data_IF_869635703824
#
_entry.id   IF_869635703824
#
_cell.length_a   1.000
_cell.length_b   1.000
_cell.length_c   1.000
_cell.angle_alpha   90.00
_cell.angle_beta   90.00
_cell.angle_gamma   90.00
#
_symmetry.space_group_name_H-M   'P 1'
#
loop_
_entity.id
_entity.type
_entity.pdbx_description
1 polymer ?
#
# COMPACT_ATOMS: atom_id res chain seq x y z
N UNK A 1 65.36 -47.75 -35.62
CA UNK A 1 65.00 -46.70 -35.14
C UNK A 1 64.56 -45.98 -36.64
N UNK A 2 62.97 -46.54 -37.09
CA UNK A 2 62.31 -46.08 -38.04
C UNK A 2 60.84 -46.01 -37.87
N UNK A 3 60.65 -46.77 -36.89
CA UNK A 3 59.02 -46.80 -36.15
C UNK A 3 57.95 -45.59 -35.90
N UNK A 4 59.22 -44.57 -35.34
CA UNK A 4 58.28 -43.62 -34.42
C UNK A 4 58.19 -42.27 -34.94
N UNK A 5 58.83 -42.17 -36.44
CA UNK A 5 58.95 -40.77 -37.09
C UNK A 5 57.90 -40.87 -37.93
N UNK A 6 57.54 -42.03 -38.33
CA UNK A 6 55.68 -41.98 -38.90
C UNK A 6 54.64 -41.76 -38.45
N UNK A 7 54.62 -42.33 -37.04
CA UNK A 7 53.59 -41.69 -35.84
C UNK A 7 53.36 -40.62 -35.55
N UNK A 8 54.75 -39.61 -35.06
CA UNK A 8 55.16 -38.22 -35.24
C UNK A 8 54.36 -37.61 -36.22
N UNK A 9 55.00 -37.43 -37.33
CA UNK A 9 54.07 -37.31 -38.83
C UNK A 9 52.22 -37.14 -38.78
N UNK A 10 51.85 -38.16 -38.50
CA UNK A 10 50.74 -38.86 -38.65
C UNK A 10 49.97 -37.74 -37.44
N UNK A 11 50.16 -37.88 -36.31
CA UNK A 11 49.79 -36.95 -35.08
C UNK A 11 49.96 -35.55 -35.57
N UNK A 12 51.19 -34.95 -36.46
CA UNK A 12 51.54 -33.48 -36.89
C UNK A 12 50.50 -33.28 -37.79
N UNK A 13 50.10 -34.20 -38.78
CA UNK A 13 48.82 -33.45 -40.12
C UNK A 13 47.53 -33.73 -39.44
N UNK A 14 46.95 -34.57 -38.20
CA UNK A 14 46.16 -34.69 -37.54
C UNK A 14 45.80 -33.73 -36.06
N UNK A 15 46.67 -32.58 -35.88
CA UNK A 15 46.76 -31.33 -35.04
C UNK A 15 46.53 -30.87 -35.87
N UNK A 16 47.35 -30.82 -37.37
CA UNK A 16 46.89 -29.37 -38.40
C UNK A 16 45.71 -28.90 -39.03
N UNK A 17 45.32 -30.55 -38.99
CA UNK A 17 43.90 -30.83 -39.33
C UNK A 17 42.97 -29.64 -38.07
N UNK A 18 43.26 -30.27 -36.85
CA UNK A 18 42.56 -29.72 -36.05
C UNK A 18 42.61 -28.15 -35.86
N UNK A 19 43.83 -27.84 -36.23
CA UNK A 19 44.33 -26.25 -36.02
C UNK A 19 43.26 -25.72 -37.60
N UNK A 20 43.63 -26.82 -38.42
CA UNK A 20 42.56 -25.69 -39.61
C UNK A 20 40.61 -25.55 -39.27
N UNK A 21 40.45 -26.50 -38.68
CA UNK A 21 39.46 -26.57 -38.54
C UNK A 21 38.90 -25.99 -37.46
N UNK A 22 39.29 -25.71 -36.24
CA UNK A 22 39.38 -25.00 -35.22
C UNK A 22 39.98 -23.18 -35.81
N UNK A 23 40.36 -22.78 -36.55
CA UNK A 23 40.25 -21.97 -37.40
C UNK A 23 39.52 -21.40 -38.42
N UNK A 24 38.83 -22.29 -39.08
CA UNK A 24 37.58 -22.15 -39.59
C UNK A 24 36.45 -21.91 -39.06
N UNK A 25 36.02 -22.63 -37.87
CA UNK A 25 34.81 -22.26 -37.07
C UNK A 25 35.26 -20.68 -36.44
N UNK A 26 36.48 -20.16 -35.97
CA UNK A 26 36.49 -18.84 -35.42
C UNK A 26 36.48 -18.07 -36.22
N UNK A 27 36.99 -18.53 -37.87
CA UNK A 27 36.69 -17.38 -38.84
C UNK A 27 34.79 -16.79 -38.69
N UNK A 28 34.23 -18.40 -38.92
CA UNK A 28 32.96 -18.45 -39.01
C UNK A 28 31.74 -17.60 -38.02
N UNK A 29 32.29 -18.06 -37.00
CA UNK A 29 32.17 -17.52 -35.69
C UNK A 29 31.94 -15.59 -35.87
N UNK A 30 33.33 -15.56 -36.07
CA UNK A 30 33.89 -13.94 -36.45
C UNK A 30 32.69 -13.11 -37.61
N UNK A 31 33.11 -14.03 -38.27
CA UNK A 31 31.90 -13.64 -39.80
C UNK A 31 30.58 -13.50 -39.47
N UNK A 32 30.07 -14.32 -38.40
CA UNK A 32 28.63 -14.24 -38.26
C UNK A 32 28.25 -13.46 -37.14
N UNK A 33 29.14 -13.04 -36.04
CA UNK A 33 29.41 -11.96 -35.21
C UNK A 33 29.19 -10.53 -36.37
N UNK A 34 30.16 -10.53 -36.77
CA UNK A 34 29.94 -9.44 -37.43
C UNK A 34 29.26 -9.13 -38.42
N UNK A 35 28.39 -10.18 -39.02
CA UNK A 35 27.45 -10.42 -39.88
C UNK A 35 26.18 -10.20 -39.03
N UNK A 36 26.12 -10.96 -37.63
CA UNK A 36 25.09 -9.83 -36.53
C UNK A 36 25.17 -8.54 -35.98
N UNK A 37 26.56 -7.98 -35.60
CA UNK A 37 26.95 -6.62 -36.04
C UNK A 37 26.45 -5.67 -36.75
N UNK A 38 26.66 -6.13 -38.03
CA UNK A 38 26.40 -5.39 -39.21
C UNK A 38 24.92 -5.31 -39.68
N UNK A 39 24.19 -6.78 -39.48
CA UNK A 39 22.79 -6.34 -39.60
C UNK A 39 21.89 -6.08 -38.11
N UNK A 40 22.34 -5.84 -37.05
CA UNK A 40 22.26 -5.17 -35.82
C UNK A 40 22.20 -3.61 -35.94
N UNK A 41 23.03 -3.44 -36.88
CA UNK A 41 23.43 -1.83 -37.30
C UNK A 41 22.32 -1.29 -38.46
N UNK A 42 21.75 -2.77 -39.17
CA UNK A 42 21.40 -2.72 -40.10
C UNK A 42 19.30 -2.07 -39.64
N UNK A 43 19.11 -2.41 -38.54
CA UNK A 43 18.10 -1.51 -37.61
C UNK A 43 18.29 -0.71 -36.83
N UNK A 44 19.58 -0.03 -37.13
CA UNK A 44 20.55 1.41 -36.49
C UNK A 44 21.10 1.68 -37.57
N UNK A 45 20.20 2.10 -39.22
CA UNK A 45 20.17 2.89 -39.78
C UNK A 45 19.75 4.61 -38.82
N UNK A 46 20.98 4.96 -38.41
CA UNK A 46 20.95 6.79 -38.13
C UNK A 46 20.10 7.19 -39.33
N UNK A 47 19.05 8.05 -38.57
CA UNK A 47 18.54 8.80 -38.77
C UNK A 47 20.02 9.75 -39.50
N UNK A 48 20.59 9.41 -40.78
CA UNK A 48 20.88 10.92 -41.53
C UNK A 48 19.47 11.58 -40.96
N UNK A 49 20.00 13.22 -40.96
CA UNK A 49 19.10 14.02 -41.04
C UNK A 49 19.06 14.12 -42.55
N UNK A 50 17.75 13.62 -43.26
CA UNK A 50 17.33 13.83 -44.08
C UNK A 50 16.65 15.28 -43.58
N UNK A 51 17.24 16.18 -43.87
CA UNK A 51 16.63 17.81 -43.93
C UNK A 51 15.60 17.57 -45.34
N UNK A 52 14.71 16.88 -45.17
CA UNK A 52 13.06 16.91 -45.42
C UNK A 52 13.05 18.89 -45.21
N UNK A 53 13.63 19.63 -45.40
CA UNK A 53 13.08 20.69 -45.62
C UNK A 53 11.59 20.61 -46.41
N UNK A 54 10.57 20.47 -45.92
CA UNK A 54 9.58 21.18 -45.33
C UNK A 54 9.79 21.30 -44.00
N UNK A 55 10.72 22.82 -43.92
CA UNK A 55 10.21 23.32 -42.78
C UNK A 55 9.01 23.92 -43.42
N UNK A 56 7.55 23.73 -42.36
CA UNK A 56 6.48 24.75 -42.35
C UNK A 56 7.44 26.21 -42.32
N UNK A 57 6.86 27.05 -42.77
CA UNK A 57 7.22 28.51 -42.61
C UNK A 57 7.60 28.03 -41.54
N UNK A 58 8.17 29.25 -40.66
CA UNK A 58 8.14 29.46 -39.23
C UNK A 58 6.81 30.09 -38.97
N UNK A 59 5.96 29.53 -39.13
CA UNK A 59 4.88 30.26 -38.17
C UNK A 59 5.45 30.86 -36.56
N UNK A 60 5.30 31.82 -35.93
CA UNK A 60 5.24 32.10 -34.78
C UNK A 60 4.97 31.32 -33.92
N UNK A 61 5.82 30.15 -33.40
CA UNK A 61 5.47 29.21 -32.29
C UNK A 61 4.84 30.52 -31.72
N UNK A 62 3.51 30.37 -30.99
CA UNK A 62 3.06 31.52 -30.16
C UNK A 62 2.30 31.38 -29.02
N UNK A 63 2.47 30.17 -28.52
CA UNK A 63 2.23 29.22 -27.33
C UNK A 63 2.66 28.59 -26.58
N UNK A 64 3.24 28.58 -25.54
CA UNK A 64 3.90 27.89 -24.80
C UNK A 64 2.89 26.56 -24.42
N UNK A 65 3.55 25.55 -23.49
CA UNK A 65 2.95 23.95 -22.90
C UNK A 65 2.13 24.66 -22.52
N UNK A 66 2.50 25.94 -20.92
CA UNK A 66 1.49 25.99 -20.02
C UNK A 66 0.28 26.77 -20.74
N UNK A 67 0.37 27.77 -21.43
CA UNK A 67 -0.79 28.26 -22.22
C UNK A 67 -1.88 27.15 -22.72
N UNK A 68 -1.42 26.57 -23.92
CA UNK A 68 -2.33 25.06 -24.12
C UNK A 68 -3.04 24.45 -23.18
N UNK A 69 -1.60 23.67 -21.99
CA UNK A 69 -2.23 22.86 -21.02
C UNK A 69 -3.53 23.64 -20.32
N UNK A 70 -2.88 24.95 -19.68
CA UNK A 70 -4.27 25.92 -19.24
C UNK A 70 -5.67 26.17 -19.89
N UNK A 71 -5.32 26.17 -21.36
CA UNK A 71 -6.38 26.37 -22.13
C UNK A 71 -7.16 24.78 -21.98
N UNK A 72 -6.64 23.12 -22.47
CA UNK A 72 -6.94 22.46 -22.23
C UNK A 72 -7.43 21.99 -21.04
N UNK A 73 -7.07 21.84 -20.37
CA UNK A 73 -7.41 21.73 -18.95
C UNK A 73 -9.00 21.91 -18.71
N UNK A 74 -9.37 23.07 -18.98
CA UNK A 74 -10.97 23.53 -19.18
C UNK A 74 -11.90 22.75 -20.19
N UNK A 75 -10.75 21.96 -21.12
CA UNK A 75 -11.82 21.09 -21.94
C UNK A 75 -12.45 20.45 -21.23
N UNK A 76 -13.57 20.08 -21.97
CA UNK A 76 -14.52 18.32 -21.83
C UNK A 76 -13.78 17.01 -22.68
N UNK A 77 -13.78 15.97 -21.88
CA UNK A 77 -13.27 14.87 -22.62
C UNK A 77 -13.57 14.47 -24.26
N UNK A 78 -14.54 14.75 -24.58
CA UNK A 78 -14.77 14.52 -26.24
C UNK A 78 -13.66 16.23 -26.94
N UNK A 79 -13.95 17.25 -26.40
CA UNK A 79 -13.04 18.05 -26.90
C UNK A 79 -11.49 17.84 -26.71
N UNK A 80 -10.91 16.88 -25.93
CA UNK A 80 -9.40 16.78 -25.52
C UNK A 80 -9.80 15.48 -27.12
N UNK A 81 -10.29 15.02 -27.26
CA UNK A 81 -10.54 13.33 -28.20
C UNK A 81 -10.26 14.30 -29.41
N UNK A 82 -10.93 15.35 -29.71
CA UNK A 82 -10.76 15.79 -31.14
C UNK A 82 -9.55 16.50 -31.43
N UNK A 83 -8.50 16.98 -30.13
CA UNK A 83 -7.58 17.47 -30.46
C UNK A 83 -6.55 16.53 -30.70
N UNK A 84 -6.63 15.14 -30.45
CA UNK A 84 -5.91 13.95 -30.65
C UNK A 84 -5.58 14.25 -32.29
N UNK A 85 -5.83 15.15 -32.77
CA UNK A 85 -5.46 15.00 -34.16
C UNK A 85 -4.52 16.08 -34.41
N UNK A 86 -4.56 16.97 -33.65
CA UNK A 86 -3.37 18.23 -34.45
C UNK A 86 -2.19 18.01 -34.11
N UNK A 87 -1.35 17.99 -34.91
CA UNK A 87 0.15 17.59 -35.01
C UNK A 87 0.71 18.83 -34.72
N UNK A 88 -0.22 20.29 -34.63
CA UNK A 88 0.80 21.36 -34.41
C UNK A 88 1.57 21.70 -33.35
N UNK A 89 2.82 22.13 -33.55
CA UNK A 89 3.79 22.02 -32.68
C UNK A 89 3.81 23.24 -32.01
N UNK A 90 4.03 23.29 -30.35
CA UNK A 90 4.40 24.05 -29.55
C UNK A 90 5.72 24.43 -29.15
N UNK A 91 5.85 25.81 -28.39
CA UNK A 91 7.28 26.32 -28.40
C UNK A 91 8.32 25.33 -27.72
N UNK A 92 7.85 24.50 -26.66
CA UNK A 92 8.72 23.73 -25.79
C UNK A 92 9.07 22.45 -26.50
N UNK A 93 8.44 22.16 -28.10
CA UNK A 93 8.85 20.59 -28.78
C UNK A 93 7.68 20.06 -28.29
N UNK A 94 6.70 19.78 -27.75
CA UNK A 94 5.44 18.68 -27.70
C UNK A 94 4.49 19.42 -28.74
N UNK A 95 3.71 18.77 -29.62
CA UNK A 95 2.30 18.75 -30.41
C UNK A 95 0.94 18.91 -29.26
N UNK A 96 0.30 19.92 -29.91
CA UNK A 96 -1.20 19.97 -29.51
C UNK A 96 -1.75 18.15 -28.99
N UNK A 97 -1.58 17.76 -30.12
CA UNK A 97 -2.30 15.91 -29.58
C UNK A 97 -1.36 15.36 -28.22
N UNK A 98 -0.05 16.03 -28.55
CA UNK A 98 0.91 15.78 -26.92
C UNK A 98 0.30 15.77 -25.97
N UNK A 99 -0.24 17.36 -25.91
CA UNK A 99 -0.80 17.93 -24.67
C UNK A 99 -1.91 17.61 -24.25
N UNK A 100 -2.90 17.21 -25.41
CA UNK A 100 -4.29 16.83 -24.86
C UNK A 100 -4.58 15.46 -24.20
N UNK A 101 -3.41 14.15 -24.67
CA UNK A 101 -3.22 13.21 -24.62
C UNK A 101 -2.72 13.43 -23.07
N UNK A 102 -1.68 14.25 -22.66
CA UNK A 102 -1.91 14.63 -21.06
C UNK A 102 -2.69 14.75 -20.53
N UNK A 103 -3.54 15.63 -20.90
CA UNK A 103 -4.57 16.21 -20.07
C UNK A 103 -6.22 15.19 -19.91
N UNK A 104 -5.81 14.27 -20.64
CA UNK A 104 -6.81 13.25 -20.86
C UNK A 104 -7.04 12.07 -19.85
N UNK A 105 -5.51 11.79 -20.01
CA UNK A 105 -4.64 10.82 -18.73
C UNK A 105 -4.58 11.36 -16.97
N UNK A 106 -4.15 12.86 -17.13
CA UNK A 106 -4.46 13.24 -16.00
C UNK A 106 -4.65 14.01 -15.69
N UNK A 107 -6.33 14.38 -16.17
CA UNK A 107 -7.22 15.35 -15.38
C UNK A 107 -8.19 14.25 -15.72
N UNK A 108 -8.88 13.40 -16.91
CA UNK A 108 -9.87 12.68 -16.69
C UNK A 108 -9.51 11.21 -17.01
N UNK A 109 -8.43 10.76 -16.12
CA UNK A 109 -8.17 9.78 -15.80
C UNK A 109 -8.55 8.56 -17.26
N UNK A 110 -8.14 8.75 -18.28
CA UNK A 110 -8.13 8.05 -19.40
C UNK A 110 -7.47 6.53 -19.31
N UNK A 111 -7.93 5.69 -19.75
CA UNK A 111 -7.20 4.39 -19.23
C UNK A 111 -6.44 4.08 -20.58
N UNK A 112 -5.04 5.02 -20.48
CA UNK A 112 -4.01 4.22 -21.70
C UNK A 112 -3.38 3.30 -21.47
N UNK A 113 -3.51 2.87 -20.67
CA UNK A 113 -2.60 1.30 -20.42
C UNK A 113 -3.51 0.10 -21.52
N UNK A 114 -5.07 0.30 -20.76
CA UNK A 114 -6.00 -0.14 -21.44
C UNK A 114 -6.32 -0.25 -22.97
N UNK A 115 -5.65 0.81 -23.15
CA UNK A 115 -5.80 1.70 -24.91
C UNK A 115 -4.55 0.79 -25.37
N UNK A 116 -3.37 0.72 -24.93
CA UNK A 116 -2.60 0.37 -25.39
C UNK A 116 -1.54 -0.45 -24.38
N UNK A 117 -2.18 -1.62 -23.99
CA UNK A 117 -1.15 -2.76 -22.98
C UNK A 117 -0.02 -2.84 -23.19
N UNK A 118 0.59 -2.29 -24.50
CA UNK A 118 1.77 -2.88 -25.05
C UNK A 118 2.52 -1.79 -25.29
N UNK A 119 2.45 -0.57 -24.65
CA UNK A 119 3.00 0.75 -24.99
C UNK A 119 4.59 1.03 -24.31
N UNK A 120 5.42 0.36 -25.03
CA UNK A 120 6.76 0.73 -24.81
C UNK A 120 7.61 2.22 -24.81
N UNK A 121 6.70 3.12 -24.08
CA UNK A 121 7.09 4.32 -23.88
C UNK A 121 7.38 4.92 -22.56
N UNK A 122 8.62 5.52 -22.17
CA UNK A 122 8.62 5.74 -20.97
C UNK A 122 7.96 7.12 -20.40
N UNK A 123 6.97 7.23 -19.36
CA UNK A 123 6.19 8.64 -19.20
C UNK A 123 7.15 9.18 -18.46
N UNK A 124 6.93 10.59 -19.32
CA UNK A 124 7.87 11.76 -17.89
C UNK A 124 6.75 12.36 -17.37
N UNK A 125 7.40 12.95 -16.22
CA UNK A 125 6.50 13.66 -15.19
C UNK A 125 6.90 14.96 -15.71
N UNK A 126 6.45 16.50 -15.93
CA UNK A 126 6.67 17.67 -15.26
C UNK A 126 5.96 18.44 -14.82
N UNK A 127 6.30 19.32 -14.10
CA UNK A 127 5.51 20.35 -12.95
C UNK A 127 5.13 21.68 -13.46
N UNK A 128 3.76 21.97 -13.47
CA UNK A 128 3.58 23.09 -14.05
C UNK A 128 3.25 23.50 -13.25
N UNK A 129 2.88 25.22 -12.87
CA UNK A 129 2.20 26.46 -12.24
C UNK A 129 0.20 26.50 -12.91
N UNK A 130 -0.67 25.71 -11.92
CA UNK A 130 -1.55 26.22 -12.58
C UNK A 130 -2.38 27.33 -12.50
N UNK A 131 -3.69 27.81 -13.04
CA UNK A 131 -4.02 29.36 -13.11
C UNK A 131 -4.25 29.82 -11.06
N UNK A 132 -3.93 29.35 -10.85
CA UNK A 132 -4.21 29.50 -8.97
C UNK A 132 -2.77 29.76 -8.44
N UNK A 133 -1.69 29.11 -9.14
CA UNK A 133 -0.08 28.83 -9.10
C UNK A 133 -0.09 28.15 -8.10
N UNK A 134 -0.75 26.86 -7.95
CA UNK A 134 -0.78 25.84 -7.44
C UNK A 134 0.16 24.84 -8.21
N UNK A 135 1.10 23.73 -7.58
CA UNK A 135 1.75 23.07 -8.21
C UNK A 135 1.11 21.37 -9.33
N UNK A 136 1.06 21.68 -10.42
CA UNK A 136 0.20 20.57 -11.28
C UNK A 136 1.28 19.62 -11.96
N UNK A 137 1.28 18.29 -11.36
CA UNK A 137 2.35 17.38 -12.18
C UNK A 137 1.54 16.75 -12.90
N UNK A 138 2.26 16.53 -14.49
CA UNK A 138 1.43 16.24 -15.50
C UNK A 138 1.92 15.09 -15.66
N UNK A 139 1.74 13.94 -16.70
CA UNK A 139 2.72 12.82 -17.50
C UNK A 139 2.06 13.00 -18.46
N UNK A 140 3.45 12.79 -19.25
CA UNK A 140 3.53 13.03 -20.63
C UNK A 140 4.40 11.86 -20.87
N UNK A 141 3.82 11.28 -22.65
CA UNK A 141 3.86 10.05 -23.09
C UNK A 141 4.58 10.47 -25.07
N UNK A 142 5.86 10.88 -24.15
CA UNK A 142 6.66 11.42 -26.09
C UNK A 142 6.94 10.14 -26.60
N UNK A 143 7.33 10.53 -27.82
CA UNK A 143 7.50 9.89 -29.08
C UNK A 143 6.08 8.88 -29.57
N UNK A 144 4.95 9.32 -29.04
CA UNK A 144 3.64 8.69 -29.74
C UNK A 144 3.28 8.94 -30.99
N UNK A 145 3.19 7.84 -32.53
CA UNK A 145 3.03 7.69 -33.65
C UNK A 145 1.46 8.24 -33.68
N UNK A 146 1.30 8.87 -34.76
CA UNK A 146 -0.04 8.44 -35.37
C UNK A 146 -1.00 7.35 -35.51
N UNK A 147 -0.50 6.40 -35.72
CA UNK A 147 -0.74 4.39 -35.17
C UNK A 147 -1.74 4.75 -33.49
N UNK A 148 -0.92 5.09 -32.76
CA UNK A 148 -0.89 5.13 -31.06
C UNK A 148 -2.06 6.22 -31.17
N UNK A 149 -2.22 7.47 -31.22
CA UNK A 149 -3.53 8.50 -31.51
C UNK A 149 -4.48 7.38 -32.32
N UNK A 150 -5.06 6.89 -33.34
CA UNK A 150 -5.69 6.50 -34.01
C UNK A 150 -6.22 4.97 -32.70
N UNK A 151 -5.26 4.55 -32.43
CA UNK A 151 -5.84 3.22 -31.61
C UNK A 151 -6.54 4.31 -30.02
N UNK A 152 -5.95 5.21 -29.35
CA UNK A 152 -6.77 5.75 -28.77
C UNK A 152 -7.56 6.21 -28.64
N UNK A 153 -8.12 7.15 -30.13
CA UNK A 153 -9.36 7.32 -30.18
C UNK A 153 -10.32 6.56 -30.60
N UNK A 154 -9.87 5.10 -31.20
CA UNK A 154 -11.31 3.98 -31.35
C UNK A 154 -11.37 3.51 -30.29
N UNK A 155 -10.61 3.29 -29.44
CA UNK A 155 -10.54 2.98 -27.94
C UNK A 155 -11.62 3.56 -27.18
N UNK A 156 -11.46 5.19 -26.84
CA UNK A 156 -12.18 5.76 -26.63
C UNK A 156 -13.72 5.79 -27.13
N UNK A 157 -13.71 5.50 -28.24
CA UNK A 157 -15.32 5.82 -29.14
C UNK A 157 -16.03 4.41 -28.94
N UNK A 158 -15.38 3.19 -28.23
CA UNK A 158 -16.22 1.74 -28.22
C UNK A 158 -16.78 1.61 -26.76
N UNK A 159 -15.46 1.96 -25.92
CA UNK A 159 -15.75 1.74 -24.23
C UNK A 159 -17.00 2.74 -24.08
N UNK A 160 -17.29 1.96 -23.26
CA UNK A 160 -18.47 2.91 -22.24
C UNK A 160 -18.07 3.94 -21.13
N UNK A 161 -16.56 3.37 -20.72
CA UNK A 161 -16.22 3.65 -19.76
C UNK A 161 -14.65 3.77 -20.48
N UNK A 162 -13.95 4.70 -21.04
CA UNK A 162 -12.28 4.49 -21.36
C UNK A 162 -11.72 5.39 -20.25
N UNK A 163 -11.88 4.88 -19.12
CA UNK A 163 -11.06 5.44 -17.85
C UNK A 163 -10.39 4.46 -16.74
N UNK A 164 -9.63 4.93 -15.97
CA UNK A 164 -8.86 3.88 -14.87
C UNK A 164 -10.41 3.11 -13.53
N UNK A 165 -9.69 2.38 -13.32
CA UNK A 165 -10.53 2.29 -11.56
C UNK A 165 -10.43 3.78 -10.99
N UNK A 166 -9.43 4.54 -10.98
CA UNK A 166 -9.62 5.72 -10.24
C UNK A 166 -10.70 6.49 -10.71
N UNK A 167 -11.14 7.00 -11.84
CA UNK A 167 -11.59 7.57 -12.60
C UNK A 167 -13.07 7.29 -12.76
N UNK A 168 -13.56 6.10 -12.78
CA UNK A 168 -14.57 5.31 -11.98
C UNK A 168 -14.64 5.43 -10.57
N UNK A 169 -13.98 5.64 -9.74
CA UNK A 169 -14.48 5.67 -7.94
C UNK A 169 -14.46 7.24 -8.14
N UNK A 170 -14.03 7.91 -8.21
CA UNK A 170 -13.94 9.76 -8.30
C UNK A 170 -15.56 10.17 -9.12
N UNK A 171 -16.03 9.38 -10.18
CA UNK A 171 -17.26 9.64 -10.64
C UNK A 171 -18.17 8.75 -10.36
N UNK A 172 -17.84 7.97 -9.16
CA UNK A 172 -18.88 7.53 -8.28
C UNK A 172 -19.18 8.44 -7.24
N UNK A 173 -18.29 8.92 -6.18
CA UNK A 173 -18.03 9.60 -5.39
C UNK A 173 -18.74 11.15 -5.92
N UNK A 174 -18.99 11.51 -7.21
CA UNK A 174 -19.44 13.20 -7.31
C UNK A 174 -21.01 12.15 -7.77
N UNK A 175 -21.18 11.32 -8.68
CA UNK A 175 -22.67 10.97 -8.92
C UNK A 175 -22.94 9.25 -8.79
N UNK A 176 -23.07 8.79 -7.51
CA UNK A 176 -23.35 7.23 -7.46
C UNK A 176 -24.37 7.06 -8.64
N UNK A 177 -24.12 6.89 -9.80
CA UNK A 177 -25.39 5.76 -10.87
C UNK A 177 -25.17 3.79 -10.71
N UNK A 178 -26.42 3.07 -10.72
CA UNK A 178 -26.71 1.94 -10.58
C UNK A 178 -25.20 1.23 -12.24
N UNK A 179 -25.17 1.81 -13.21
CA UNK A 179 -24.52 1.69 -14.13
C UNK A 179 -23.25 1.71 -14.44
N UNK A 180 -22.43 2.88 -13.27
CA UNK A 180 -21.17 3.23 -13.02
C UNK A 180 -20.72 2.18 -11.45
N UNK A 181 -21.82 1.62 -10.66
CA UNK A 181 -21.83 1.14 -9.60
C UNK A 181 -21.14 -0.06 -10.26
N UNK A 182 -22.56 -1.01 -11.07
CA UNK A 182 -21.62 -1.92 -11.44
C UNK A 182 -20.57 -2.17 -12.67
N UNK A 183 -19.68 -0.99 -12.73
CA UNK A 183 -18.98 -0.95 -13.66
C UNK A 183 -17.54 -1.18 -12.84
N UNK A 184 -17.82 -0.68 -11.14
CA UNK A 184 -16.47 -0.56 -10.34
C UNK A 184 -16.65 -1.73 -9.71
N UNK A 185 -17.76 -2.58 -9.60
CA UNK A 185 -17.63 -3.81 -9.06
C UNK A 185 -16.72 -4.82 -10.07
N UNK A 186 -16.75 -4.63 -10.96
CA UNK A 186 -15.66 -5.36 -11.95
C UNK A 186 -14.27 -5.39 -11.78
N UNK A 187 -13.60 -4.30 -11.00
CA UNK A 187 -12.67 -3.95 -11.31
C UNK A 187 -11.56 -4.35 -10.09
N UNK A 188 -10.11 -4.82 -10.37
CA UNK A 188 -9.94 -5.39 -8.73
C UNK A 188 -9.94 -5.18 -8.07
N UNK A 189 -10.18 -3.51 -7.74
CA UNK A 189 -9.40 -3.18 -6.24
C UNK A 189 -11.11 -3.07 -5.82
N UNK A 190 -12.04 -3.17 -6.41
CA UNK A 190 -13.34 -3.77 -5.55
C UNK A 190 -13.95 -4.76 -5.59
N UNK A 191 -13.21 -5.95 -6.42
CA UNK A 191 -13.44 -7.65 -6.12
C UNK A 191 -12.28 -8.15 -4.77
N UNK A 192 -10.91 -7.38 -4.51
CA UNK A 192 -9.94 -7.74 -3.64
C UNK A 192 -10.55 -7.30 -2.38
N UNK A 193 -11.19 -5.88 -2.22
CA UNK A 193 -12.20 -5.82 -1.03
C UNK A 193 -13.31 -6.47 -0.67
N UNK A 194 -13.99 -6.91 -1.74
CA UNK A 194 -15.40 -7.51 -1.46
C UNK A 194 -15.21 -8.69 -1.23
N UNK A 195 -13.99 -9.33 -1.31
CA UNK A 195 -13.68 -10.98 -1.01
C UNK A 195 -13.34 -11.18 0.21
N UNK A 196 -12.47 -10.20 0.67
CA UNK A 196 -11.86 -10.32 2.33
C UNK A 196 -13.28 -9.83 3.38
N UNK A 197 -13.63 -8.98 2.74
CA UNK A 197 -15.29 -8.55 3.34
C UNK A 197 -16.49 -9.26 3.69
N UNK A 198 -16.76 -10.18 2.53
CA UNK A 198 -17.43 -11.21 2.48
C UNK A 198 -17.02 -13.16 2.50
N UNK A 199 -15.87 -13.14 2.70
CA UNK A 199 -15.36 -14.27 2.97
C UNK A 199 -14.66 -14.77 4.46
N UNK A 200 -14.78 -13.56 5.23
CA UNK A 200 -13.75 -13.49 6.35
C UNK A 200 -14.36 -13.04 7.80
N UNK A 201 -14.89 -13.60 8.64
CA UNK A 201 -14.99 -13.17 9.85
C UNK A 201 -16.55 -13.19 9.13
N UNK A 202 -17.89 -12.25 10.11
CA UNK A 202 -18.96 -12.04 9.71
C UNK A 202 -19.06 -11.30 8.28
N UNK A 203 -19.72 -12.15 7.29
CA UNK A 203 -20.27 -11.42 6.42
C UNK A 203 -20.54 -10.33 6.07
N UNK A 204 -20.18 -9.54 5.06
CA UNK A 204 -20.36 -7.53 5.14
C UNK A 204 -21.12 -7.92 3.74
N UNK A 205 -22.66 -7.45 3.56
CA UNK A 205 -23.11 -6.92 2.53
C UNK A 205 -22.25 -6.03 1.57
N UNK A 206 -22.86 -6.25 0.48
CA UNK A 206 -22.26 -5.67 -0.82
C UNK A 206 -22.26 -4.12 -0.71
N UNK A 207 -23.44 -3.63 -0.34
CA UNK A 207 -23.45 -2.20 -0.71
C UNK A 207 -22.74 -1.74 1.04
N UNK A 208 -22.86 -2.15 1.88
CA UNK A 208 -22.20 -1.55 3.09
C UNK A 208 -20.40 -1.72 2.78
N UNK A 209 -19.68 -2.25 1.74
CA UNK A 209 -18.60 -2.87 1.39
C UNK A 209 -18.67 -1.36 0.27
N UNK A 210 -19.43 -1.41 -0.48
CA UNK A 210 -19.33 -0.15 -1.69
C UNK A 210 -19.25 1.20 -1.01
N UNK A 211 -20.16 1.68 0.13
CA UNK A 211 -20.10 2.88 1.15
C UNK A 211 -19.33 2.98 1.57
N UNK A 212 -18.23 1.78 2.81
CA UNK A 212 -17.07 2.03 3.45
C UNK A 212 -15.59 2.43 1.75
N UNK A 213 -15.95 1.60 0.89
CA UNK A 213 -15.02 2.21 0.02
C UNK A 213 -14.74 3.55 -0.69
N UNK A 214 -16.41 4.35 -0.83
CA UNK A 214 -16.19 5.55 -1.56
C UNK A 214 -16.18 6.44 -0.49
N UNK A 215 -16.07 5.77 0.75
CA UNK A 215 -15.64 6.80 2.37
C UNK A 215 -14.53 7.84 2.73
N UNK A 216 -14.03 7.54 1.33
CA UNK A 216 -12.38 7.75 1.74
C UNK A 216 -11.42 8.13 0.46
N UNK A 217 -10.72 8.25 0.10
CA UNK A 217 -10.06 8.64 -0.86
C UNK A 217 -9.55 7.68 -1.59
N UNK A 218 -8.90 7.48 -2.77
CA UNK A 218 -8.59 6.20 -3.70
C UNK A 218 -7.40 5.83 -3.66
N UNK A 219 -6.34 6.44 -2.33
CA UNK A 219 -5.23 6.31 -1.82
C UNK A 219 -5.15 5.45 -1.06
N UNK A 220 -6.17 5.41 -0.23
CA UNK A 220 -6.17 4.96 0.82
C UNK A 220 -7.08 3.55 0.48
N UNK A 221 -8.13 3.27 -0.33
CA UNK A 221 -8.39 2.23 -1.40
C UNK A 221 -7.09 1.33 -2.13
N UNK A 222 -5.98 1.95 -2.53
CA UNK A 222 -5.02 1.89 -3.41
C UNK A 222 -4.19 0.78 -1.90
N UNK A 223 -3.83 1.24 -1.07
CA UNK A 223 -3.30 0.70 0.04
C UNK A 223 -4.00 -0.33 0.82
N UNK A 224 -5.06 -0.45 0.55
CA UNK A 224 -5.73 -1.61 1.55
C UNK A 224 -5.97 -2.63 0.09
N UNK A 225 -6.16 -2.41 -0.99
CA UNK A 225 -5.69 -3.43 -1.94
C UNK A 225 -4.37 -4.09 -2.09
N UNK A 226 -3.34 -3.23 -1.62
CA UNK A 226 -2.39 -3.66 -1.48
C UNK A 226 -1.91 -4.61 -0.19
N UNK A 227 -2.94 -4.53 0.80
CA UNK A 227 -2.70 -5.14 2.17
C UNK A 227 -3.18 -6.65 2.07
N UNK A 228 -4.25 -6.71 1.12
CA UNK A 228 -4.78 -7.32 0.63
C UNK A 228 -3.96 -8.47 -0.02
N UNK A 229 -3.29 -8.03 -0.97
CA UNK A 229 -2.02 -9.04 -2.07
C UNK A 229 -1.21 -9.32 -1.47
N UNK A 230 -0.61 -8.58 -0.04
CA UNK A 230 0.55 -9.40 0.80
C UNK A 230 0.23 -10.37 1.38
N UNK A 231 -1.18 -10.26 1.54
CA UNK A 231 -1.80 -11.72 2.43
C UNK A 231 -2.98 -12.30 1.94
N UNK A 232 -2.16 -13.42 1.18
CA UNK A 232 -3.20 -14.11 0.26
C UNK A 232 -3.97 -15.01 0.90
N UNK A 233 -3.61 -15.28 2.69
CA UNK A 233 -4.56 -16.31 2.92
C UNK A 233 -6.03 -15.36 3.76
N UNK A 234 -6.09 -14.28 3.83
CA UNK A 234 -7.62 -13.57 3.68
C UNK A 234 -7.98 -13.57 5.21
N UNK A 235 -7.18 -13.25 6.31
CA UNK A 235 -7.33 -13.55 7.64
C UNK A 235 -8.04 -12.09 7.76
N UNK A 236 -8.28 -12.47 9.25
CA UNK A 236 -9.48 -11.70 10.52
C UNK A 236 -8.74 -10.22 10.49
N UNK A 237 -7.43 -10.28 10.68
CA UNK A 237 -6.47 -9.60 11.27
C UNK A 237 -6.12 -9.04 9.64
N UNK A 238 -5.86 -9.19 8.65
CA UNK A 238 -6.22 -8.22 6.81
C UNK A 238 -7.23 -7.63 7.22
N UNK A 239 -8.28 -8.33 7.60
CA UNK A 239 -9.72 -7.00 7.83
C UNK A 239 -9.51 -5.94 8.54
N UNK A 240 -8.98 -6.50 9.77
CA UNK A 240 -8.86 -5.61 10.82
C UNK A 240 -7.96 -4.49 10.01
N UNK A 241 -6.90 -4.38 9.53
CA UNK A 241 -6.09 -3.67 8.87
C UNK A 241 -6.52 -2.52 8.08
N UNK A 242 -7.30 -3.44 7.35
CA UNK A 242 -7.99 -2.49 6.12
C UNK A 242 -9.39 -1.41 6.54
N UNK A 243 -9.53 -2.49 7.59
CA UNK A 243 -10.95 -1.43 8.46
C UNK A 243 -9.87 -0.25 9.25
N UNK A 244 -8.83 -0.37 9.84
CA UNK A 244 -7.59 0.75 10.44
C UNK A 244 -7.47 1.74 9.44
N UNK A 245 -7.16 1.74 8.31
CA UNK A 245 -6.62 2.28 7.26
C UNK A 245 -7.83 3.00 6.93
N UNK A 246 -9.16 2.76 6.90
CA UNK A 246 -10.42 3.69 6.77
C UNK A 246 -10.25 4.82 7.55
N UNK A 247 -10.74 4.21 9.13
CA UNK A 247 -11.13 4.56 9.92
C UNK A 247 -9.73 6.01 10.31
N UNK A 248 -8.76 5.17 9.91
CA UNK A 248 -7.77 6.62 10.23
C UNK A 248 -7.29 7.96 9.13
N UNK A 249 -8.15 7.05 8.04
CA UNK A 249 -8.69 8.16 7.01
C UNK A 249 -9.91 9.00 7.08
N UNK A 250 -10.47 8.67 8.55
CA UNK A 250 -11.45 9.23 9.09
C UNK A 250 -12.96 8.94 8.46
N UNK A 251 -13.26 7.54 8.09
CA UNK A 251 -14.35 6.61 7.92
C UNK A 251 -15.23 6.39 8.81
N UNK A 252 -16.54 7.06 9.32
CA UNK A 252 -17.64 6.62 10.23
C UNK A 252 -17.90 5.41 9.97
N UNK A 253 -18.26 4.98 8.38
CA UNK A 253 -18.50 4.04 8.04
C UNK A 253 -17.72 2.30 8.26
N UNK A 254 -16.57 2.86 8.10
CA UNK A 254 -15.14 2.30 8.94
C UNK A 254 -15.12 1.63 10.46
N UNK A 255 -15.42 2.98 11.49
CA UNK A 255 -15.35 2.65 12.52
C UNK A 255 -16.64 1.94 12.85
N UNK A 256 -17.49 2.27 12.58
CA UNK A 256 -18.67 2.03 12.98
C UNK A 256 -18.70 0.43 12.54
N UNK A 257 -18.56 0.13 11.54
CA UNK A 257 -18.54 -1.51 10.81
C UNK A 257 -17.42 -2.33 11.82
N UNK A 258 -16.26 -1.53 12.13
CA UNK A 258 -15.67 -2.18 12.72
C UNK A 258 -15.85 -2.63 14.13
N UNK A 259 -16.81 -1.75 14.71
CA UNK A 259 -17.31 -2.17 16.14
C UNK A 259 -18.25 -3.00 15.89
N UNK A 260 -19.25 -3.45 14.99
CA UNK A 260 -19.89 -4.04 14.86
C UNK A 260 -19.97 -5.83 14.59
N UNK A 261 -18.53 -5.83 13.67
CA UNK A 261 -18.26 -7.00 13.40
C UNK A 261 -17.16 -7.70 13.98
N UNK A 262 -16.52 -6.63 15.11
CA UNK A 262 -15.17 -7.40 15.60
C UNK A 262 -15.43 -6.64 17.33
N UNK A 263 -16.53 -6.43 17.73
CA UNK A 263 -16.52 -5.58 18.91
C UNK A 263 -15.07 -5.76 20.43
N UNK A 264 -15.37 -7.12 20.14
CA UNK A 264 -14.11 -7.47 21.43
C UNK A 264 -12.95 -7.11 21.06
N UNK A 265 -12.53 -7.38 19.68
CA UNK A 265 -10.49 -6.81 19.30
C UNK A 265 -10.69 -5.24 19.27
N UNK A 266 -11.74 -4.58 18.91
CA UNK A 266 -12.15 -3.13 19.36
C UNK A 266 -11.75 -2.56 20.94
N UNK A 267 -12.51 -3.36 22.20
CA UNK A 267 -12.81 -2.86 22.87
C UNK A 267 -11.94 -3.22 23.80
N UNK A 268 -11.02 -4.30 23.38
CA UNK A 268 -9.86 -4.78 24.28
C UNK A 268 -8.74 -4.91 23.95
N UNK A 269 -8.31 -4.88 22.37
CA UNK A 269 -7.05 -5.16 21.24
C UNK A 269 -6.51 -4.10 20.69
N UNK A 270 -7.23 -3.25 20.59
CA UNK A 270 -7.15 -1.94 20.04
C UNK A 270 -6.04 -1.12 21.31
N UNK A 271 -4.85 -0.55 20.90
CA UNK A 271 -4.17 0.66 21.36
C UNK A 271 -5.08 1.50 21.96
N UNK A 272 -5.03 2.71 23.22
CA UNK A 272 -6.06 3.50 23.60
C UNK A 272 -6.01 4.35 22.09
N UNK A 273 -4.75 4.71 21.26
CA UNK A 273 -4.97 5.85 20.26
C UNK A 273 -5.84 5.70 19.50
N UNK A 274 -5.59 4.46 18.95
CA UNK A 274 -6.62 3.76 17.88
C UNK A 274 -8.34 3.30 18.63
N UNK A 275 -8.30 3.27 19.52
CA UNK A 275 -9.64 2.76 20.42
C UNK A 275 -10.29 4.47 20.57
N UNK A 276 -8.91 5.86 20.88
CA UNK A 276 -10.12 6.96 20.76
C UNK A 276 -10.24 7.47 19.62
N UNK A 277 -9.45 7.20 18.22
CA UNK A 277 -9.81 6.67 16.77
C UNK A 277 -11.15 6.64 16.54
N UNK A 278 -11.32 5.31 16.95
CA UNK A 278 -12.44 5.07 16.55
C UNK A 278 -13.91 5.09 16.97
N UNK A 279 -13.58 5.83 18.47
CA UNK A 279 -14.76 6.16 19.25
C UNK A 279 -14.72 7.68 19.28
N UNK A 280 -14.04 8.54 18.30
CA UNK A 280 -14.51 10.05 17.72
C UNK A 280 -15.15 10.21 16.30
N UNK A 281 -15.03 8.88 15.72
CA UNK A 281 -15.84 9.35 14.70
C UNK A 281 -17.32 8.17 14.46
N UNK A 282 -17.70 7.39 15.72
CA UNK A 282 -18.94 6.56 15.70
C UNK A 282 -19.59 8.00 15.89
N UNK A 283 -20.89 7.77 15.49
CA UNK A 283 -22.19 8.84 16.22
C UNK A 283 -22.09 8.54 18.01
N UNK A 284 -22.19 9.29 18.54
CA UNK A 284 -22.60 9.03 20.22
C UNK A 284 -24.31 8.57 20.62
N UNK A 285 -25.40 8.79 19.91
CA UNK A 285 -26.16 8.04 19.81
C UNK A 285 -26.20 6.77 19.37
N UNK A 286 -25.32 6.38 18.32
CA UNK A 286 -25.31 4.32 17.87
C UNK A 286 -25.67 3.73 19.17
N UNK A 287 -26.19 2.55 18.52
CA UNK A 287 -26.23 1.25 19.78
C UNK A 287 -24.33 0.70 20.36
N UNK A 288 -23.33 1.08 18.79
CA UNK A 288 -22.33 0.81 18.92
C UNK A 288 -21.32 1.36 19.62
N UNK A 289 -21.57 2.80 19.91
CA UNK A 289 -20.82 3.74 20.70
C UNK A 289 -21.01 3.66 22.17
N UNK A 290 -22.57 3.56 22.78
CA UNK A 290 -23.27 3.01 23.79
C UNK A 290 -22.72 1.55 24.77
N UNK A 291 -22.45 0.39 23.74
CA UNK A 291 -22.22 -0.41 24.06
C UNK A 291 -20.52 -0.31 24.14
N UNK A 292 -19.86 0.42 23.42
CA UNK A 292 -18.46 -0.07 23.59
C UNK A 292 -17.96 1.27 24.65
N UNK A 293 -18.87 2.41 24.64
CA UNK A 293 -18.31 3.17 26.04
C UNK A 293 -19.02 2.60 27.32
N UNK A 294 -19.81 1.75 27.40
CA UNK A 294 -21.02 0.72 28.90
C UNK A 294 -19.27 0.17 28.90
N UNK A 295 -19.11 -0.96 27.75
CA UNK A 295 -17.87 -1.65 28.30
C UNK A 295 -16.66 -1.29 28.63
N UNK A 296 -15.96 -0.26 28.58
CA UNK A 296 -14.83 0.49 29.05
C UNK A 296 -15.08 1.32 30.42
N UNK A 297 -16.41 1.64 30.87
CA UNK A 297 -16.39 1.96 31.92
C UNK A 297 -16.37 0.77 32.65
N UNK A 298 -17.19 -0.32 32.40
CA UNK A 298 -16.83 -1.57 33.38
C UNK A 298 -15.69 -1.95 33.41
N UNK A 299 -15.00 -1.75 32.32
CA UNK A 299 -13.73 -2.26 32.12
C UNK A 299 -12.60 -1.60 33.32
N UNK A 300 -12.88 -0.21 33.06
CA UNK A 300 -12.17 1.23 34.24
C UNK A 300 -12.78 0.32 35.69
N UNK A 301 -14.16 0.36 35.66
CA UNK A 301 -14.35 -0.12 36.88
C UNK A 301 -13.86 -1.48 37.76
N UNK A 302 -13.94 -2.25 36.99
CA UNK A 302 -13.37 -3.74 37.31
C UNK A 302 -11.71 -3.02 37.91
N UNK A 303 -10.79 -2.45 37.15
CA UNK A 303 -9.23 -2.52 37.51
C UNK A 303 -9.72 -1.06 39.07
N UNK A 304 -10.42 -0.31 38.81
CA UNK A 304 -10.81 0.35 40.16
C UNK A 304 -10.99 -0.49 41.60
N UNK A 305 -11.48 -1.98 40.96
CA UNK A 305 -11.81 -2.56 42.21
C UNK A 305 -10.73 -3.62 42.56
N UNK A 306 -9.72 -3.48 41.48
CA UNK A 306 -8.78 -4.35 41.84
C UNK A 306 -7.46 -3.72 42.17
N UNK A 307 -7.70 -1.96 41.81
CA UNK A 307 -6.41 -1.24 42.71
C UNK A 307 -7.00 -0.96 44.23
N UNK A 308 -8.15 -0.90 44.50
CA UNK A 308 -9.26 -0.55 45.79
C UNK A 308 -8.90 -2.10 46.83
N UNK A 309 -9.47 -3.39 46.14
CA UNK A 309 -8.65 -4.68 46.94
C UNK A 309 -7.18 -4.35 47.28
N UNK A 310 -6.67 -4.49 46.78
CA UNK A 310 -5.03 -4.26 46.50
C UNK A 310 -4.52 -3.21 47.28
N UNK A 311 -4.96 -1.97 47.55
CA UNK A 311 -4.39 -1.60 48.45
C UNK A 311 -5.42 -1.26 49.86
N UNK A 312 -6.13 -2.13 50.18
CA UNK A 312 -6.59 -2.72 51.31
C UNK A 312 -5.68 -3.93 52.41
N UNK A 313 -5.19 -4.46 51.14
CA UNK A 313 -4.14 -5.67 51.39
C UNK A 313 -3.13 -5.13 50.97
N UNK A 314 -2.48 -3.84 51.35
CA UNK A 314 -0.93 -3.63 51.30
C UNK A 314 -0.58 -2.66 52.56
N UNK A 315 -1.36 -3.04 53.37
CA UNK A 315 0.18 -2.59 54.83
C UNK A 315 0.67 -3.75 55.06
N UNK A 316 1.18 -4.72 55.29
CA UNK A 316 1.88 -5.56 55.59
C UNK A 316 2.71 -4.74 57.34
N UNK A 317 2.42 -5.27 58.13
CA UNK A 317 2.93 -4.22 59.09
C UNK A 317 4.00 -5.29 59.68
N UNK A 318 5.28 -4.62 59.47
CA UNK A 318 6.82 -5.46 59.77
C UNK A 318 6.60 -5.22 61.31
N UNK A 319 7.05 -6.34 61.93
CA UNK A 319 8.17 -6.28 63.06
C UNK A 319 9.69 -6.73 62.98
N UNK A 320 10.40 -5.68 63.48
CA UNK A 320 11.41 -5.97 63.75
C UNK A 320 12.33 -6.62 64.90
N UNK A 321 12.51 -7.91 65.06
CA UNK A 321 12.78 -8.81 65.98
C UNK A 321 14.17 -8.58 67.19
N UNK A 322 13.74 -8.02 68.50
CA UNK A 322 14.94 -7.29 69.17
C UNK A 322 15.41 -8.35 70.25
N UNK A 323 16.72 -7.94 70.82
CA UNK A 323 17.14 -9.06 71.53
C UNK A 323 16.39 -9.33 72.96
N UNK A 324 16.51 -10.60 72.96
CA UNK A 324 15.17 -11.27 73.75
C UNK A 324 13.59 -11.72 73.38
N UNK A 325 13.47 -11.29 72.04
CA UNK A 325 11.86 -11.50 71.46
C UNK A 325 11.89 -13.27 71.24
N UNK A 326 10.55 -13.58 71.37
CA UNK A 326 10.31 -14.83 71.24
C UNK A 326 9.04 -14.86 70.32
N UNK A 327 8.64 -15.55 69.33
CA UNK A 327 7.33 -15.37 68.60
C UNK A 327 6.31 -15.44 69.36
N UNK A 328 6.33 -15.97 70.63
CA UNK A 328 5.03 -16.08 71.36
C UNK A 328 4.77 -14.50 72.01
N UNK A 329 5.98 -13.61 72.11
CA UNK A 329 5.88 -12.59 72.64
C UNK A 329 5.60 -11.90 71.73
N UNK A 330 5.52 -11.78 70.55
CA UNK A 330 5.58 -11.34 69.18
C UNK A 330 3.74 -11.16 69.22
N UNK A 331 3.95 -12.57 69.05
CA UNK A 331 2.29 -13.31 68.97
C UNK A 331 1.41 -12.41 69.66
N UNK A 332 1.30 -12.51 70.70
CA UNK A 332 1.12 -11.82 71.87
C UNK A 332 0.60 -10.20 71.99
N UNK A 333 1.93 -9.51 71.77
CA UNK A 333 1.76 -8.29 71.48
C UNK A 333 1.07 -7.65 70.79
N UNK A 334 0.74 -8.46 69.41
CA UNK A 334 0.27 -8.14 67.79
C UNK A 334 -0.93 -8.71 68.00
N UNK A 335 -1.50 -9.74 69.23
CA UNK A 335 -3.12 -10.38 69.66
C UNK A 335 -3.24 -11.36 68.18
N UNK A 336 -2.17 -11.54 67.51
CA UNK A 336 -2.07 -12.95 66.67
C UNK A 336 -2.32 -13.99 67.00
N UNK A 337 -2.20 -15.15 66.02
CA UNK A 337 -2.19 -16.97 66.44
C UNK A 337 -0.64 -16.93 66.33
N UNK A 338 -0.16 -17.92 67.08
CA UNK A 338 1.24 -17.91 66.85
C UNK A 338 1.57 -18.84 65.60
N UNK A 339 0.43 -19.52 65.19
CA UNK A 339 0.49 -20.45 63.80
C UNK A 339 0.36 -19.61 62.82
N UNK A 340 -0.54 -18.65 62.69
CA UNK A 340 -0.46 -17.67 61.88
C UNK A 340 0.59 -16.78 61.08
N UNK A 341 1.30 -16.17 62.41
CA UNK A 341 3.05 -15.61 62.66
C UNK A 341 3.72 -16.44 61.88
N UNK A 342 3.43 -17.51 62.23
CA UNK A 342 4.82 -18.43 61.52
C UNK A 342 4.71 -19.04 60.04
N UNK A 343 3.28 -19.21 59.84
CA UNK A 343 2.85 -19.26 58.72
C UNK A 343 3.13 -17.99 57.82
N UNK A 344 2.59 -16.86 58.14
CA UNK A 344 2.90 -15.73 57.17
C UNK A 344 4.56 -15.49 57.01
N UNK A 345 5.39 -16.35 57.88
CA UNK A 345 6.77 -15.51 57.38
C UNK A 345 7.31 -16.89 56.94
N UNK A 346 6.65 -18.17 56.70
CA UNK A 346 7.24 -19.51 56.74
C UNK A 346 8.13 -20.18 57.68
N UNK A 347 8.19 -19.77 58.69
CA UNK A 347 8.97 -20.14 60.03
C UNK A 347 8.42 -21.80 60.65
N UNK A 348 9.68 -22.68 60.42
CA UNK A 348 9.26 -24.26 60.90
C UNK A 348 9.57 -24.19 62.22
N UNK A 349 10.35 -23.88 62.53
CA UNK A 349 11.11 -23.83 64.02
C UNK A 349 11.06 -22.57 64.93
N UNK A 350 10.94 -22.75 66.35
CA UNK A 350 11.16 -21.41 67.01
C UNK A 350 12.96 -20.96 67.28
N UNK A 351 13.68 -21.44 66.69
CA UNK A 351 15.28 -21.74 67.03
C UNK A 351 15.74 -21.02 65.97
N UNK A 352 14.88 -20.16 64.94
CA UNK A 352 15.34 -19.93 63.69
C UNK A 352 14.73 -18.27 63.78
N UNK A 353 14.86 -17.77 64.97
CA UNK A 353 14.37 -16.32 65.54
C UNK A 353 15.78 -15.21 65.64
N UNK A 354 16.29 -14.72 65.42
CA UNK A 354 17.13 -13.85 65.38
C UNK A 354 16.83 -12.29 65.24
N UNK A 355 17.88 -11.70 66.46
CA UNK A 355 17.82 -10.48 66.30
C UNK A 355 17.99 -9.96 65.19
N UNK A 356 16.95 -8.90 64.78
CA UNK A 356 17.24 -7.61 63.39
C UNK A 356 16.17 -8.30 62.10
N UNK A 357 15.71 -9.91 62.60
CA UNK A 357 14.76 -10.50 61.81
C UNK A 357 13.73 -9.62 61.62
N UNK A 358 12.85 -9.10 60.20
CA UNK A 358 11.90 -8.66 59.89
C UNK A 358 10.20 -9.97 59.57
N UNK A 359 9.40 -9.65 60.48
CA UNK A 359 8.60 -10.39 60.93
C UNK A 359 7.30 -9.92 59.82
N UNK A 360 6.78 -10.30 58.56
CA UNK A 360 5.34 -9.83 58.56
C UNK A 360 4.03 -10.00 59.38
N UNK A 361 3.36 -9.12 60.04
CA UNK A 361 2.61 -9.23 61.57
C UNK A 361 1.32 -9.35 60.07
N UNK A 362 0.54 -10.57 60.12
CA UNK A 362 -1.16 -10.77 59.23
C UNK A 362 -1.85 -9.79 60.27
N UNK A 363 -2.76 -8.80 59.38
CA UNK A 363 -4.06 -8.09 59.92
C UNK A 363 -5.09 -9.67 59.81
N UNK A 364 -5.33 -10.24 60.97
CA UNK A 364 -6.15 -11.38 61.26
C UNK A 364 -7.70 -10.97 60.85
#
# INVERSE_FOLDING_TARGET
>A
MQGNFTDWQAKAKWLAQILIISGTINVGLVATLCYFAVRGKKNFTGYEMSLHEKRPRRASLTQTNEEVLGAFSLLAFDDLLRMLKDDSLVEEGYTKRDLALTCLVSMHHFDLDRALPHLNIKPKQATFLDETGADLTLTFYPNMNDKHFEVIKKFAKREKYPITPEGIFRWLQATPTPPLKKAFARTFEFQALQTIFTRTGDPVDIETVFDLMLSSDFQTLQKSVELVRQHPQLTLDTKRDVLMAYVRAGSQIAAQLFVDTDFYFVAKRLSNKDLAQVMELIPQDSQSYQALAAHIQDSLRDIAIVEEQNQTSNTKKIHTVADGDTLWDISRHYKISLEDLKQANAIESEYHLRPGNQLIIPQG
#
